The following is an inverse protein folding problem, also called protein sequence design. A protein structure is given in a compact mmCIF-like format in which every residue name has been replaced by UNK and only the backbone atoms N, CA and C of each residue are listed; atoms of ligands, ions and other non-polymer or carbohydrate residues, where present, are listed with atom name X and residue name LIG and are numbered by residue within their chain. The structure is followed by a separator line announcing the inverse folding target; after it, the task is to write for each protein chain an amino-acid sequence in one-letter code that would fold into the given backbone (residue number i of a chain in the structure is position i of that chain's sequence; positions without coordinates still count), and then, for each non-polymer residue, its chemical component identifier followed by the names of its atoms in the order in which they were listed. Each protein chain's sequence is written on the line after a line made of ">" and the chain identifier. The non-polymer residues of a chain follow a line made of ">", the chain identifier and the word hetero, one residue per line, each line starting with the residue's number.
data_IF_011198475791
#
_entry.id   IF_011198475791
#
_cell.length_a   1.000
_cell.length_b   1.000
_cell.length_c   1.000
_cell.angle_alpha   90.00
_cell.angle_beta   90.00
_cell.angle_gamma   90.00
#
_symmetry.space_group_name_H-M   'P 1'
#
loop_
_entity.id
_entity.type
_entity.pdbx_description
1 polymer ?
#
# COMPACT_ATOMS: atom_id res chain seq x y z
N UNK A 1 -38.26 -21.73 -5.47
CA UNK A 1 -38.03 -20.55 -4.36
C UNK A 1 -37.00 -20.03 -4.70
N UNK A 2 -35.26 -20.41 -4.56
CA UNK A 2 -34.23 -19.90 -4.80
C UNK A 2 -34.15 -19.43 -6.15
N UNK A 3 -35.32 -19.29 -7.30
CA UNK A 3 -35.15 -18.87 -8.73
C UNK A 3 -35.94 -17.39 -8.10
N UNK A 4 -36.88 -16.89 -7.51
CA UNK A 4 -37.24 -15.88 -7.26
C UNK A 4 -36.21 -14.80 -6.31
N UNK A 5 -35.08 -15.21 -5.61
CA UNK A 5 -34.24 -14.40 -5.16
C UNK A 5 -33.41 -14.06 -5.67
N UNK A 6 -33.20 -14.61 -6.66
CA UNK A 6 -31.84 -13.60 -7.68
C UNK A 6 -32.63 -12.82 -8.81
N UNK A 7 -33.58 -12.90 -8.54
CA UNK A 7 -34.23 -11.83 -9.44
C UNK A 7 -34.30 -10.51 -8.65
N UNK A 8 -34.49 -10.63 -7.60
CA UNK A 8 -34.78 -9.53 -7.01
C UNK A 8 -33.43 -8.71 -6.35
N UNK A 9 -32.30 -9.49 -6.68
CA UNK A 9 -30.84 -8.89 -6.11
C UNK A 9 -30.04 -7.80 -7.54
N UNK A 10 -31.16 -7.93 -8.28
CA UNK A 10 -30.84 -7.32 -9.95
C UNK A 10 -31.35 -6.07 -10.18
N UNK A 11 -32.15 -5.73 -9.51
CA UNK A 11 -33.55 -4.66 -9.59
C UNK A 11 -33.09 -3.88 -8.37
N UNK A 12 -32.43 -3.66 -7.50
CA UNK A 12 -32.00 -2.61 -6.24
C UNK A 12 -32.69 -2.35 -5.77
N UNK A 13 -33.82 -3.35 -4.54
CA UNK A 13 -35.24 -3.05 -3.72
C UNK A 13 -34.19 -3.11 -2.66
N UNK A 14 -34.18 -2.19 -2.12
CA UNK A 14 -33.28 -2.27 -0.81
C UNK A 14 -34.68 -3.27 -0.03
N UNK A 15 -34.09 -4.11 0.57
CA UNK A 15 -35.28 -5.31 1.86
C UNK A 15 -35.04 -4.67 3.09
N UNK A 16 -36.37 -4.30 3.90
CA UNK A 16 -36.73 -4.17 4.80
C UNK A 16 -35.67 -5.11 5.70
N UNK A 17 -34.71 -4.63 6.65
CA UNK A 17 -34.18 -5.03 8.22
C UNK A 17 -34.69 -5.87 8.91
N UNK A 18 -35.94 -5.28 9.28
CA UNK A 18 -37.53 -6.31 9.62
C UNK A 18 -38.15 -7.20 9.02
N UNK A 19 -37.81 -7.19 8.34
CA UNK A 19 -38.33 -8.48 7.34
C UNK A 19 -37.74 -9.55 7.40
N UNK A 20 -35.99 -9.34 7.48
CA UNK A 20 -35.05 -10.42 7.49
C UNK A 20 -35.16 -11.39 9.17
N UNK A 21 -35.37 -10.13 10.21
CA UNK A 21 -35.75 -10.89 11.57
C UNK A 21 -36.55 -11.13 11.89
N UNK A 22 -37.95 -11.55 11.18
CA UNK A 22 -38.75 -12.03 11.53
C UNK A 22 -38.74 -13.43 10.87
N UNK A 23 -38.32 -13.43 10.03
CA UNK A 23 -37.99 -14.72 9.03
C UNK A 23 -37.13 -15.75 9.95
N UNK A 24 -35.72 -15.28 10.45
CA UNK A 24 -35.22 -15.95 11.75
C UNK A 24 -35.74 -16.41 12.63
N UNK A 25 -36.88 -15.90 13.24
CA UNK A 25 -37.72 -16.48 14.15
C UNK A 25 -38.56 -17.66 14.28
N UNK A 26 -39.00 -17.24 12.52
CA UNK A 26 -40.06 -18.07 12.47
C UNK A 26 -39.80 -19.54 11.90
N UNK A 27 -38.27 -19.30 11.96
CA UNK A 27 -37.49 -21.33 11.89
C UNK A 27 -37.00 -21.80 12.93
N UNK A 28 -37.09 -20.68 13.98
CA UNK A 28 -36.41 -21.51 15.04
C UNK A 28 -37.61 -22.09 16.54
N UNK A 29 -38.72 -21.78 15.92
CA UNK A 29 -40.16 -22.27 16.30
C UNK A 29 -40.65 -23.56 15.75
N UNK A 30 -40.00 -23.84 14.95
CA UNK A 30 -40.87 -25.37 14.52
C UNK A 30 -39.76 -26.59 14.84
N UNK A 31 -38.91 -26.42 15.55
CA UNK A 31 -37.96 -28.12 15.88
C UNK A 31 -37.43 -27.90 17.87
N UNK A 32 -39.04 -27.80 18.58
CA UNK A 32 -39.28 -28.10 19.61
C UNK A 32 -40.90 -28.77 20.31
N UNK A 33 -41.27 -30.00 20.17
CA UNK A 33 -42.01 -30.50 20.25
C UNK A 33 -42.04 -30.87 21.83
N UNK A 34 -42.89 -31.35 23.11
CA UNK A 34 -43.00 -31.07 24.25
C UNK A 34 -42.77 -32.73 24.73
N UNK A 35 -41.80 -32.61 25.36
CA UNK A 35 -41.55 -33.96 26.01
C UNK A 35 -42.43 -34.28 27.39
N UNK A 36 -42.92 -35.14 27.11
CA UNK A 36 -44.33 -35.86 28.09
C UNK A 36 -43.69 -36.67 28.36
N UNK A 37 -43.76 -36.20 30.45
CA UNK A 37 -43.61 -37.17 31.51
C UNK A 37 -43.97 -37.71 32.08
N UNK A 38 -44.55 -39.01 31.76
CA UNK A 38 -45.37 -39.98 31.99
C UNK A 38 -45.00 -40.95 31.58
N UNK A 39 -44.06 -42.08 31.84
CA UNK A 39 -44.27 -43.78 31.89
C UNK A 39 -43.30 -44.41 32.27
N UNK A 40 -42.95 -44.40 33.41
CA UNK A 40 -42.19 -45.32 34.13
C UNK A 40 -42.56 -46.78 34.81
N UNK A 41 -42.97 -47.73 34.38
CA UNK A 41 -43.43 -48.80 34.90
C UNK A 41 -42.39 -49.70 34.31
N UNK A 42 -42.24 -50.26 35.70
CA UNK A 42 -41.15 -51.41 36.03
C UNK A 42 -41.07 -53.05 35.77
N UNK A 43 -40.18 -53.19 34.85
CA UNK A 43 -39.73 -54.58 34.67
C UNK A 43 -38.68 -54.86 34.65
N UNK A 44 -38.43 -55.62 35.67
CA UNK A 44 -37.43 -56.74 36.39
C UNK A 44 -36.47 -57.13 35.44
N UNK A 45 -35.71 -57.83 34.75
CA UNK A 45 -35.11 -58.41 33.87
C UNK A 45 -33.81 -58.60 33.76
N UNK A 46 -33.36 -59.75 34.34
CA UNK A 46 -32.37 -60.42 34.70
C UNK A 46 -31.06 -60.72 34.35
N UNK A 47 -30.00 -60.07 34.33
CA UNK A 47 -28.58 -59.87 33.50
C UNK A 47 -27.96 -61.09 33.89
N UNK A 48 -27.90 -61.52 32.62
CA UNK A 48 -26.81 -62.34 31.94
C UNK A 48 -25.55 -62.13 31.39
N UNK A 49 -23.78 -62.14 32.00
CA UNK A 49 -22.83 -61.50 31.39
C UNK A 49 -22.62 -62.43 30.26
N UNK A 50 -22.81 -61.70 29.32
CA UNK A 50 -22.37 -62.03 27.94
C UNK A 50 -20.81 -61.35 27.77
N UNK A 51 -19.79 -61.48 27.77
CA UNK A 51 -18.28 -61.20 27.82
C UNK A 51 -18.34 -60.66 26.10
N UNK A 52 -18.79 -60.00 25.29
CA UNK A 52 -18.90 -59.59 23.61
C UNK A 52 -17.50 -58.78 24.11
N UNK A 53 -16.15 -58.43 23.78
CA UNK A 53 -15.33 -57.61 23.21
C UNK A 53 -15.22 -56.96 22.03
N UNK A 54 -16.22 -55.83 22.38
CA UNK A 54 -16.47 -55.07 20.73
C UNK A 54 -15.22 -53.53 20.85
N UNK A 55 -13.85 -54.55 20.76
CA UNK A 55 -12.84 -53.66 19.64
C UNK A 55 -13.10 -52.50 19.43
N UNK A 56 -13.51 -51.19 19.68
CA UNK A 56 -13.55 -50.02 18.73
C UNK A 56 -12.70 -49.34 18.30
N UNK A 57 -12.72 -49.97 16.93
CA UNK A 57 -11.34 -49.44 16.34
C UNK A 57 -12.08 -47.33 15.98
N UNK A 58 -11.09 -46.91 16.75
CA UNK A 58 -11.60 -45.23 16.33
C UNK A 58 -10.82 -44.61 15.20
N UNK A 59 -11.33 -44.98 14.31
CA UNK A 59 -10.89 -44.66 12.76
C UNK A 59 -10.91 -43.16 12.68
N UNK A 60 -9.55 -42.87 13.07
CA UNK A 60 -9.29 -41.11 12.91
C UNK A 60 -9.54 -41.39 11.37
N UNK A 61 -10.46 -40.00 11.19
CA UNK A 61 -10.87 -39.69 9.83
C UNK A 61 -10.04 -38.41 9.92
N UNK A 62 -8.68 -38.79 9.18
CA UNK A 62 -7.81 -37.51 9.00
C UNK A 62 -8.83 -36.72 7.97
N UNK A 63 -9.45 -35.46 7.89
CA UNK A 63 -10.04 -35.02 6.72
C UNK A 63 -8.70 -34.41 6.41
N UNK A 64 -8.62 -34.26 4.86
CA UNK A 64 -7.26 -33.48 3.99
C UNK A 64 -7.40 -32.27 4.39
N UNK A 65 -6.69 -31.34 5.33
CA UNK A 65 -6.78 -29.88 4.64
C UNK A 65 -6.04 -29.89 3.05
N UNK A 66 -6.98 -29.52 2.47
CA UNK A 66 -7.00 -29.34 1.75
C UNK A 66 -6.17 -27.58 1.52
N UNK A 67 -4.95 -27.92 1.61
CA UNK A 67 -3.77 -26.43 1.22
C UNK A 67 -5.02 -25.52 0.40
N UNK A 68 -5.13 -24.48 0.33
CA UNK A 68 -5.79 -23.41 -0.53
C UNK A 68 -4.83 -23.62 -1.62
N UNK A 69 -5.05 -23.91 -2.92
CA UNK A 69 -3.75 -23.80 -4.01
C UNK A 69 -3.91 -22.31 -4.33
N UNK A 70 -2.07 -22.62 -4.66
CA UNK A 70 -2.01 -20.97 -4.86
C UNK A 70 -2.36 -20.04 -6.19
N UNK A 71 -2.58 -19.39 -6.14
CA UNK A 71 -3.03 -18.13 -7.27
C UNK A 71 -2.47 -17.16 -8.00
N UNK A 72 -2.71 -16.27 -8.42
CA UNK A 72 -1.95 -14.94 -8.81
C UNK A 72 -0.46 -15.17 -8.95
N UNK A 73 0.00 -13.61 -8.14
CA UNK A 73 1.67 -13.90 -7.62
C UNK A 73 2.17 -14.94 -7.08
N UNK A 74 1.35 -15.23 -5.76
CA UNK A 74 2.15 -16.61 -5.07
C UNK A 74 2.57 -17.12 -6.22
N UNK A 75 1.72 -18.17 -6.69
CA UNK A 75 1.49 -18.95 -7.55
C UNK A 75 2.90 -18.38 -8.66
N UNK A 76 2.93 -17.62 -9.26
CA UNK A 76 4.14 -17.44 -10.26
C UNK A 76 5.30 -17.38 -9.41
N UNK A 77 5.41 -16.84 -7.92
CA UNK A 77 7.32 -16.84 -7.32
C UNK A 77 7.24 -17.50 -6.79
N UNK A 78 6.04 -19.18 -6.51
CA UNK A 78 6.35 -20.52 -6.24
C UNK A 78 7.19 -21.40 -7.09
N UNK A 79 6.25 -20.92 -8.07
CA UNK A 79 6.58 -21.56 -9.62
C UNK A 79 8.51 -21.07 -10.35
N UNK A 80 8.42 -19.97 -10.28
CA UNK A 80 9.36 -19.49 -10.97
C UNK A 80 10.77 -19.33 -9.88
N UNK A 81 10.37 -19.42 -8.70
CA UNK A 81 11.49 -18.89 -7.49
C UNK A 81 12.28 -17.72 -7.75
N UNK A 82 11.22 -17.05 -7.88
CA UNK A 82 11.82 -15.75 -8.23
C UNK A 82 10.31 -14.30 -7.66
N UNK A 83 10.76 -13.50 -6.89
CA UNK A 83 10.39 -12.32 -6.96
C UNK A 83 10.79 -10.61 -7.63
N UNK A 84 9.99 -10.11 -8.39
CA UNK A 84 10.60 -9.04 -8.75
C UNK A 84 10.00 -7.62 -8.78
N UNK A 85 10.94 -6.99 -7.96
CA UNK A 85 10.70 -5.62 -7.13
C UNK A 85 10.67 -4.38 -8.25
N UNK A 86 9.80 -3.73 -7.93
CA UNK A 86 9.90 -2.74 -8.64
C UNK A 86 10.77 -1.67 -8.05
N UNK A 87 11.62 -0.66 -8.45
CA UNK A 87 12.15 0.13 -7.24
C UNK A 87 12.53 1.51 -8.16
N UNK A 88 13.24 2.93 -7.92
CA UNK A 88 13.23 3.92 -8.43
C UNK A 88 14.78 4.32 -7.97
N UNK A 89 14.74 5.09 -8.92
CA UNK A 89 16.59 5.87 -8.98
C UNK A 89 16.84 6.57 -8.06
N UNK A 90 16.13 7.93 -7.90
CA UNK A 90 16.14 9.12 -7.49
C UNK A 90 14.75 9.40 -6.52
N UNK A 91 14.31 8.63 -5.50
CA UNK A 91 13.22 9.38 -4.69
C UNK A 91 13.52 8.90 -3.48
N UNK A 92 14.07 9.87 -2.97
CA UNK A 92 15.39 10.08 -1.60
C UNK A 92 13.94 10.65 -0.84
N UNK A 93 14.11 9.91 0.34
CA UNK A 93 14.45 8.47 0.81
C UNK A 93 13.64 7.43 0.96
N UNK A 94 12.90 7.24 0.16
CA UNK A 94 11.85 6.27 -0.47
C UNK A 94 12.17 5.03 -0.96
N UNK A 95 13.27 5.10 -2.44
CA UNK A 95 13.55 4.28 -3.38
C UNK A 95 14.60 4.80 -3.79
N UNK A 96 15.99 4.50 -3.77
CA UNK A 96 16.91 4.84 -4.85
C UNK A 96 18.18 4.59 -4.55
N UNK A 97 18.95 5.12 -5.56
CA UNK A 97 20.51 4.50 -5.80
C UNK A 97 21.39 5.18 -5.45
N UNK A 98 22.00 5.28 -4.43
CA UNK A 98 22.88 5.97 -3.73
C UNK A 98 24.33 5.93 -4.59
N UNK A 99 24.95 4.99 -5.08
CA UNK A 99 26.37 4.53 -5.09
C UNK A 99 26.09 3.85 -6.61
N UNK A 100 27.59 3.09 -7.62
CA UNK A 100 27.97 2.56 -8.48
C UNK A 100 27.25 1.29 -8.48
N UNK A 101 27.27 0.49 -6.94
CA UNK A 101 26.71 -0.47 -6.62
C UNK A 101 25.23 -1.31 -7.28
N UNK A 102 24.27 -0.21 -8.18
CA UNK A 102 23.40 -0.47 -8.65
C UNK A 102 22.34 -0.77 -7.57
N UNK A 103 22.36 -0.83 -6.45
CA UNK A 103 21.52 -1.96 -5.36
C UNK A 103 20.46 -0.85 -4.27
N UNK A 104 19.06 -0.71 -4.94
CA UNK A 104 18.28 -0.10 -4.21
C UNK A 104 18.30 0.32 -2.58
N UNK A 105 18.16 1.55 -2.29
CA UNK A 105 17.74 1.46 -0.98
C UNK A 105 16.92 2.36 -0.62
N UNK A 106 16.39 2.68 0.66
CA UNK A 106 15.32 3.85 1.04
C UNK A 106 14.45 3.35 1.81
N UNK A 107 13.45 3.94 2.28
CA UNK A 107 12.54 3.74 3.67
C UNK A 107 10.99 2.35 2.54
N UNK A 108 10.84 2.97 1.90
CA UNK A 108 9.77 2.25 0.97
C UNK A 108 10.56 0.54 0.63
N UNK A 109 11.94 0.50 0.39
CA UNK A 109 12.23 -0.61 0.05
C UNK A 109 12.87 -1.16 1.03
N UNK A 110 13.34 -0.80 2.10
CA UNK A 110 13.10 -1.43 3.43
C UNK A 110 11.91 -2.16 4.19
N UNK A 111 11.27 -1.90 3.42
CA UNK A 111 9.57 -2.06 3.78
C UNK A 111 9.13 -3.09 2.77
N UNK A 112 9.32 -3.10 1.91
CA UNK A 112 9.68 -4.13 0.80
C UNK A 112 10.28 -5.45 0.92
N UNK A 113 11.65 -5.21 1.46
CA UNK A 113 12.92 -6.26 1.86
C UNK A 113 12.14 -7.19 3.20
N UNK A 114 10.88 -6.04 3.87
CA UNK A 114 10.01 -7.48 4.80
C UNK A 114 8.95 -8.07 4.30
N UNK A 115 8.27 -7.58 3.51
CA UNK A 115 7.38 -8.05 2.34
C UNK A 115 8.10 -9.71 2.04
N UNK A 116 9.55 -9.27 1.68
CA UNK A 116 9.82 -10.48 0.68
C UNK A 116 10.34 -11.70 1.43
N UNK A 117 10.58 -10.91 2.85
CA UNK A 117 10.65 -11.90 4.19
C UNK A 117 9.52 -12.64 4.61
N UNK A 118 8.43 -12.33 4.77
CA UNK A 118 7.28 -12.86 5.47
C UNK A 118 6.84 -14.01 3.72
N UNK A 119 6.88 -13.43 2.68
CA UNK A 119 6.45 -14.51 1.32
C UNK A 119 7.46 -15.67 1.30
N UNK A 120 8.87 -15.22 1.50
CA UNK A 120 10.00 -16.55 1.78
C UNK A 120 9.16 -17.73 2.89
N UNK A 121 8.95 -17.11 4.20
CA UNK A 121 8.58 -17.69 5.11
C UNK A 121 7.32 -18.78 4.99
N UNK A 122 6.12 -17.65 4.00
CA UNK A 122 4.83 -18.31 4.16
C UNK A 122 4.72 -19.05 2.54
N UNK A 123 5.64 -19.27 1.98
CA UNK A 123 5.75 -19.89 1.05
C UNK A 123 6.69 -21.26 0.82
N UNK A 124 7.40 -21.03 2.25
CA UNK A 124 8.50 -22.37 2.88
C UNK A 124 9.90 -22.01 1.36
N UNK A 125 10.50 -21.06 1.02
CA UNK A 125 11.17 -20.75 0.08
C UNK A 125 12.39 -20.05 0.28
N UNK A 126 13.25 -20.18 1.36
CA UNK A 126 14.60 -19.60 2.20
C UNK A 126 15.62 -19.14 1.23
N UNK A 127 15.55 -19.49 -0.17
CA UNK A 127 16.52 -19.07 -1.27
C UNK A 127 15.69 -18.40 -2.33
N UNK A 128 14.58 -18.25 -2.21
CA UNK A 128 13.50 -17.23 -3.20
C UNK A 128 14.45 -15.84 -3.47
N UNK A 129 14.69 -16.11 -4.89
CA UNK A 129 15.79 -14.89 -5.31
C UNK A 129 15.11 -13.72 -5.61
N UNK A 130 15.54 -12.60 -5.23
CA UNK A 130 14.91 -10.97 -5.99
C UNK A 130 15.56 -10.63 -7.01
N UNK A 131 14.31 -9.57 -7.68
CA UNK A 131 15.28 -9.25 -8.88
C UNK A 131 14.56 -7.92 -8.50
N UNK A 132 15.34 -7.04 -9.30
CA UNK A 132 15.24 -5.40 -9.28
C UNK A 132 14.41 -4.91 -10.89
N UNK A 133 13.98 -4.71 -10.90
CA UNK A 133 13.38 -3.92 -11.95
C UNK A 133 13.14 -1.89 -11.84
N UNK A 134 13.74 -1.50 -12.26
CA UNK A 134 14.20 0.05 -12.55
C UNK A 134 12.34 1.13 -13.53
N UNK A 135 11.64 1.52 -12.11
CA UNK A 135 10.53 2.29 -12.68
C UNK A 135 10.43 3.35 -12.79
N UNK A 136 10.08 4.34 -13.16
CA UNK A 136 9.60 6.23 -13.64
C UNK A 136 8.22 6.00 -12.53
N UNK A 137 7.78 7.15 -12.44
CA UNK A 137 6.57 7.52 -11.84
C UNK A 137 5.66 6.99 -12.70
N UNK A 138 5.92 7.43 -14.53
CA UNK A 138 5.28 7.07 -15.33
C UNK A 138 5.08 5.52 -16.05
N UNK A 139 6.04 4.57 -15.78
CA UNK A 139 6.41 3.37 -16.14
C UNK A 139 5.53 2.44 -14.94
N UNK A 140 5.66 2.59 -14.14
CA UNK A 140 5.58 1.74 -12.77
C UNK A 140 3.92 0.92 -12.88
N UNK A 141 3.03 1.84 -12.93
CA UNK A 141 2.05 1.02 -12.92
C UNK A 141 1.61 0.09 -14.15
N UNK A 142 2.18 0.53 -15.70
CA UNK A 142 1.93 -0.53 -16.49
C UNK A 142 2.76 -1.65 -16.12
N UNK A 143 3.91 -1.54 -15.63
CA UNK A 143 4.78 -2.67 -15.49
C UNK A 143 4.45 -3.71 -14.24
N UNK A 144 3.45 -2.86 -13.40
CA UNK A 144 2.85 -3.89 -12.51
C UNK A 144 1.64 -4.75 -12.93
N UNK A 145 0.85 -3.74 -13.74
CA UNK A 145 -0.53 -4.64 -14.59
C UNK A 145 -0.38 -5.83 -15.15
N UNK A 146 1.09 -5.73 -15.83
CA UNK A 146 1.34 -7.01 -16.80
C UNK A 146 2.40 -7.93 -16.32
N UNK A 147 2.29 -7.67 -15.18
CA UNK A 147 3.14 -8.42 -14.06
C UNK A 147 4.82 -8.77 -14.41
N UNK A 148 5.38 -7.59 -15.36
CA UNK A 148 6.85 -7.51 -15.17
C UNK A 148 7.54 -7.11 -13.78
N UNK A 149 6.70 -6.42 -12.68
CA UNK A 149 7.08 -5.92 -11.70
C UNK A 149 6.12 -6.87 -11.01
N UNK A 150 6.40 -7.31 -9.66
CA UNK A 150 5.21 -8.05 -8.74
C UNK A 150 4.81 -6.99 -7.62
N UNK A 151 6.01 -6.42 -6.95
CA UNK A 151 5.39 -5.31 -6.05
C UNK A 151 6.13 -4.38 -6.03
N UNK A 152 6.06 -3.07 -6.27
CA UNK A 152 6.31 -2.03 -5.96
C UNK A 152 6.10 -1.04 -5.45
N UNK A 153 7.42 -0.88 -4.20
CA UNK A 153 6.96 0.19 -3.11
C UNK A 153 8.18 1.65 -3.43
N UNK A 154 7.50 2.36 -3.13
CA UNK A 154 8.02 3.69 -3.79
C UNK A 154 7.51 4.45 -3.17
N UNK A 155 7.85 6.09 -4.26
CA UNK A 155 7.01 7.55 -3.82
C UNK A 155 5.63 7.09 -4.71
N UNK A 156 4.52 6.26 -4.25
CA UNK A 156 3.35 6.30 -5.21
C UNK A 156 2.40 6.48 -3.74
N UNK A 157 1.40 7.56 -4.63
CA UNK A 157 0.11 8.02 -3.69
C UNK A 157 -0.67 7.24 -4.17
N UNK A 158 -1.58 6.52 -3.71
CA UNK A 158 -2.53 5.84 -3.70
C UNK A 158 -3.82 6.85 -3.36
N UNK A 159 -4.78 6.86 -5.19
CA UNK A 159 -5.34 7.73 -5.55
C UNK A 159 -6.70 6.59 -5.85
N UNK A 160 -8.01 7.02 -6.14
CA UNK A 160 -9.30 6.64 -6.44
C UNK A 160 -8.68 6.18 -8.13
N UNK A 161 -7.95 7.15 -8.87
CA UNK A 161 -7.95 7.05 -10.14
C UNK A 161 -7.02 5.69 -10.61
N UNK A 162 -6.17 5.77 -9.64
CA UNK A 162 -4.58 4.19 -9.69
C UNK A 162 -5.37 3.22 -9.64
N UNK A 163 -6.38 2.84 -8.24
CA UNK A 163 -6.79 2.14 -7.75
C UNK A 163 -7.40 1.10 -9.13
N UNK A 164 -8.29 1.88 -10.11
CA UNK A 164 -8.94 1.26 -11.33
C UNK A 164 -8.06 0.54 -11.79
N UNK A 165 -6.66 1.08 -11.56
CA UNK A 165 -5.42 0.18 -12.49
C UNK A 165 -5.12 -1.10 -11.53
N UNK A 166 -4.09 -0.82 -10.76
CA UNK A 166 -3.90 -1.69 -9.90
C UNK A 166 -4.00 -1.50 -8.52
N UNK A 167 -4.14 -2.40 -7.72
CA UNK A 167 -4.25 -2.54 -5.83
C UNK A 167 -3.37 -2.05 -5.31
N UNK A 168 -3.61 -1.20 -4.41
CA UNK A 168 -2.89 -0.84 -3.14
C UNK A 168 -2.93 -1.44 -2.04
N UNK A 169 -1.87 -1.98 -0.97
CA UNK A 169 -1.33 -2.30 0.23
C UNK A 169 -2.17 -1.17 1.15
N UNK A 170 -2.28 -1.22 2.66
CA UNK A 170 -2.03 -0.26 3.38
C UNK A 170 -1.22 0.63 3.13
N UNK A 171 -1.77 1.95 3.88
CA UNK A 171 -0.77 2.78 3.57
C UNK A 171 0.77 2.75 4.22
N UNK A 172 1.67 3.60 3.64
CA UNK A 172 3.43 3.23 4.68
C UNK A 172 3.78 4.63 4.47
N UNK A 173 3.08 5.82 4.54
CA UNK A 173 3.51 7.34 4.70
C UNK A 173 2.52 8.43 4.02
N UNK A 174 2.78 9.17 5.05
CA UNK A 174 2.31 10.60 4.45
C UNK A 174 2.68 11.85 3.61
N UNK A 175 2.48 12.24 3.04
CA UNK A 175 3.17 13.36 2.51
C UNK A 175 2.12 14.88 2.13
N UNK A 176 2.69 15.88 1.96
CA UNK A 176 1.91 16.78 1.12
C UNK A 176 2.50 17.65 0.50
N UNK A 177 1.95 17.76 -0.71
CA UNK A 177 2.78 18.35 -1.97
C UNK A 177 2.67 19.89 -1.93
N UNK A 178 4.64 20.58 -2.20
CA UNK A 178 4.81 21.86 -1.74
C UNK A 178 5.86 21.74 -2.67
N UNK A 179 6.32 23.20 -2.74
CA UNK A 179 7.65 24.00 -3.25
C UNK A 179 9.16 23.92 -3.06
N UNK A 180 9.96 23.48 -3.81
CA UNK A 180 11.12 23.91 -3.54
C UNK A 180 12.35 24.76 -3.57
N UNK A 181 12.60 25.95 -3.61
CA UNK A 181 13.23 27.16 -4.37
C UNK A 181 14.19 27.69 -4.07
N UNK A 182 15.49 28.65 -3.94
CA UNK A 182 15.92 28.82 -3.30
C UNK A 182 15.71 29.93 -2.26
N UNK A 183 16.47 29.39 -0.95
CA UNK A 183 15.92 30.14 0.52
C UNK A 183 15.49 31.52 0.16
N UNK A 184 16.90 32.13 -0.27
CA UNK A 184 16.75 33.73 -0.54
C UNK A 184 16.16 34.33 -1.46
N UNK A 185 14.95 33.58 -2.55
CA UNK A 185 14.11 33.74 -3.57
C UNK A 185 13.14 34.54 -2.80
N UNK A 186 12.26 35.54 -3.64
CA UNK A 186 10.83 35.63 -3.56
C UNK A 186 9.83 34.79 -4.18
N UNK A 187 10.47 33.43 -4.27
CA UNK A 187 9.29 32.46 -5.18
C UNK A 187 8.81 31.50 -3.26
N UNK A 188 8.12 32.24 -2.45
CA UNK A 188 7.41 31.92 -1.10
C UNK A 188 5.92 30.62 -1.15
N UNK A 189 5.34 31.52 -2.14
CA UNK A 189 3.75 30.10 -2.49
C UNK A 189 3.92 30.39 -4.26
N UNK A 190 2.44 29.70 -4.20
CA UNK A 190 2.48 28.87 -5.85
C UNK A 190 1.77 30.44 -6.29
N UNK A 191 1.38 31.08 -5.86
CA UNK A 191 0.92 32.90 -6.38
C UNK A 191 2.59 33.87 -6.82
N UNK A 192 3.50 33.28 -6.28
CA UNK A 192 4.73 34.24 -6.93
C UNK A 192 5.52 33.53 -7.87
N UNK A 193 4.72 31.83 -8.11
CA UNK A 193 5.38 31.25 -9.85
C UNK A 193 4.43 31.93 -11.29
N UNK A 194 3.43 32.85 -11.20
CA UNK A 194 2.90 33.72 -12.44
C UNK A 194 3.64 33.59 -13.58
N UNK A 195 3.81 33.00 -14.66
CA UNK A 195 4.66 33.43 -15.65
C UNK A 195 5.94 32.99 -15.34
N UNK A 196 6.07 32.38 -14.84
CA UNK A 196 7.76 31.29 -14.38
C UNK A 196 8.04 29.69 -14.63
N UNK A 197 9.10 29.38 -14.83
CA UNK A 197 9.29 28.27 -15.20
C UNK A 197 9.19 26.96 -13.57
N UNK A 198 8.57 26.60 -14.08
CA UNK A 198 8.18 25.51 -12.72
C UNK A 198 8.62 24.12 -13.27
N UNK A 199 9.40 23.41 -12.67
CA UNK A 199 9.14 21.68 -12.78
C UNK A 199 8.91 20.78 -11.95
N UNK A 200 8.62 20.08 -12.06
CA UNK A 200 7.65 18.80 -11.45
C UNK A 200 8.15 17.31 -12.14
N UNK A 201 8.18 16.45 -12.21
CA UNK A 201 7.99 15.10 -12.02
C UNK A 201 7.11 14.24 -12.95
N UNK A 202 7.07 13.89 -14.08
CA UNK A 202 6.28 13.31 -15.32
C UNK A 202 5.90 11.86 -14.29
N UNK A 203 4.53 12.12 -15.10
CA UNK A 203 3.22 10.99 -14.34
C UNK A 203 3.26 10.93 -12.43
N UNK A 204 3.10 12.07 -12.18
CA UNK A 204 3.28 12.06 -10.72
C UNK A 204 1.72 13.05 -10.42
N UNK A 205 1.33 12.67 -9.18
CA UNK A 205 0.10 13.68 -8.57
C UNK A 205 0.65 14.74 -8.65
N UNK A 206 1.68 15.80 -8.09
CA UNK A 206 1.90 16.97 -8.06
C UNK A 206 2.16 17.36 -9.73
N UNK A 207 2.39 16.86 -10.98
CA UNK A 207 2.65 16.94 -11.99
C UNK A 207 1.09 17.74 -12.64
N UNK A 208 0.23 16.61 -12.10
CA UNK A 208 -1.63 17.02 -12.52
C UNK A 208 -1.82 18.10 -11.61
N UNK A 209 -1.86 18.43 -10.25
CA UNK A 209 -2.23 19.39 -9.51
C UNK A 209 -1.91 20.84 -10.05
N UNK A 210 -0.05 20.86 -10.10
CA UNK A 210 0.45 22.23 -10.60
C UNK A 210 -0.23 22.30 -12.21
N UNK A 211 -0.64 21.35 -13.24
CA UNK A 211 -1.14 21.68 -14.50
C UNK A 211 -2.70 22.17 -13.95
N UNK A 212 -3.22 21.98 -13.37
CA UNK A 212 -4.88 22.10 -13.28
C UNK A 212 -4.94 23.50 -12.77
N UNK A 213 -4.08 23.68 -11.72
CA UNK A 213 -3.77 25.52 -10.80
C UNK A 213 -3.64 25.84 -11.71
N UNK A 214 -2.18 25.59 -12.82
CA UNK A 214 -1.65 26.74 -13.67
C UNK A 214 -3.08 27.05 -14.92
N UNK A 215 -3.95 25.94 -15.10
CA UNK A 215 -5.16 26.62 -16.15
C UNK A 215 -6.22 27.33 -15.34
N UNK A 216 -6.30 26.76 -14.06
CA UNK A 216 -7.58 27.12 -13.64
C UNK A 216 -7.38 28.49 -13.06
N UNK A 217 -6.03 28.83 -12.51
CA UNK A 217 -5.98 30.29 -12.03
C UNK A 217 -5.92 31.01 -12.93
N UNK A 218 -5.14 30.32 -14.16
CA UNK A 218 -4.69 31.19 -15.65
C UNK A 218 -3.15 31.83 -15.08
N UNK A 219 -2.49 31.20 -14.72
CA UNK A 219 -0.91 31.87 -13.83
C UNK A 219 -0.10 31.83 -14.80
N UNK A 220 -0.27 31.20 -16.69
CA UNK A 220 0.59 31.64 -16.99
C UNK A 220 2.43 30.69 -17.15
N UNK A 221 2.39 29.64 -16.17
CA UNK A 221 3.27 29.07 -15.84
C UNK A 221 3.84 28.30 -16.95
N UNK A 222 5.50 28.04 -17.46
CA UNK A 222 5.50 27.19 -18.39
C UNK A 222 5.99 25.93 -16.98
N UNK A 223 5.11 25.47 -17.28
CA UNK A 223 5.10 23.86 -16.28
C UNK A 223 6.26 22.96 -16.67
N UNK A 224 7.57 22.25 -16.56
CA UNK A 224 8.41 21.62 -17.38
C UNK A 224 8.06 20.34 -16.30
N UNK A 225 7.90 19.17 -17.59
CA UNK A 225 8.25 17.89 -16.52
C UNK A 225 9.14 16.81 -17.24
N UNK A 226 9.93 16.92 -16.27
CA UNK A 226 11.22 16.05 -16.58
C UNK A 226 11.03 14.53 -15.81
N UNK A 227 11.79 13.45 -16.57
CA UNK A 227 11.74 12.36 -16.25
C UNK A 227 11.65 11.53 -15.11
N UNK A 228 12.58 12.06 -13.67
CA UNK A 228 12.52 11.63 -12.72
C UNK A 228 12.87 12.54 -11.87
N UNK A 229 12.88 12.83 -10.50
CA UNK A 229 12.80 13.76 -9.38
C UNK A 229 14.40 14.04 -9.50
N UNK A 230 15.74 13.62 -9.29
CA UNK A 230 16.48 14.01 -9.67
C UNK A 230 16.96 14.76 -11.10
N UNK A 231 16.37 14.33 -12.00
CA UNK A 231 16.80 15.38 -13.63
C UNK A 231 15.60 16.75 -12.77
N UNK A 232 14.33 16.64 -12.59
CA UNK A 232 13.63 18.03 -11.71
C UNK A 232 14.33 18.81 -10.85
N UNK A 233 14.89 17.92 -10.04
CA UNK A 233 15.93 18.98 -9.18
C UNK A 233 17.59 19.37 -9.81
N UNK A 234 18.43 18.88 -10.82
CA UNK A 234 18.94 19.45 -11.24
C UNK A 234 18.18 20.33 -12.30
N UNK A 235 17.23 20.41 -12.67
CA UNK A 235 16.61 21.72 -13.86
C UNK A 235 16.51 22.98 -13.09
N UNK A 236 16.19 22.89 -11.46
CA UNK A 236 16.40 23.45 -10.39
C UNK A 236 17.40 24.51 -10.07
N UNK A 237 18.48 23.57 -10.09
CA UNK A 237 19.86 23.49 -9.33
C UNK A 237 20.42 24.15 -10.36
N UNK A 238 20.13 24.00 -11.79
CA UNK A 238 20.84 24.82 -12.85
C UNK A 238 20.34 25.81 -13.21
N UNK A 239 19.33 26.58 -12.42
CA UNK A 239 18.32 27.36 -13.11
C UNK A 239 17.44 28.02 -13.79
N UNK A 240 17.26 26.48 -14.82
CA UNK A 240 16.08 26.53 -16.00
C UNK A 240 14.78 26.31 -15.16
N UNK A 241 14.69 26.40 -14.00
CA UNK A 241 13.40 26.30 -13.44
C UNK A 241 14.01 27.65 -11.87
N UNK A 242 12.88 28.05 -11.61
CA UNK A 242 12.79 29.09 -9.91
C UNK A 242 12.48 28.40 -9.18
N UNK A 243 11.03 27.06 -9.40
CA UNK A 243 10.56 26.39 -8.55
C UNK A 243 10.29 24.80 -8.78
N UNK A 244 11.11 23.78 -8.02
CA UNK A 244 10.44 22.64 -7.81
C UNK A 244 8.72 22.19 -7.11
N UNK A 245 8.02 21.40 -8.14
CA UNK A 245 7.16 20.91 -7.32
C UNK A 245 6.55 19.72 -6.96
N UNK A 246 6.77 18.84 -6.09
CA UNK A 246 6.91 17.15 -5.58
C UNK A 246 6.44 17.68 -4.26
N UNK A 247 5.91 16.43 -3.59
CA UNK A 247 5.86 15.99 -2.12
C UNK A 247 7.40 16.27 -1.60
N UNK A 248 6.66 16.86 -0.05
CA UNK A 248 7.53 17.54 0.91
C UNK A 248 8.72 16.78 1.63
N UNK A 249 8.79 15.66 1.52
CA UNK A 249 9.70 14.53 2.03
C UNK A 249 10.36 14.35 1.14
N UNK A 250 10.24 13.97 -0.60
CA UNK A 250 11.04 13.81 -1.70
C UNK A 250 11.50 15.08 -1.72
N UNK A 251 11.12 16.75 -1.41
CA UNK A 251 12.01 17.79 -1.56
C UNK A 251 13.21 17.61 -0.79
N UNK A 252 12.74 16.98 0.77
CA UNK A 252 13.42 17.26 1.51
C UNK A 252 15.13 16.63 1.19
N UNK A 253 14.65 15.24 0.66
CA UNK A 253 15.65 14.34 0.08
C UNK A 253 16.19 14.92 -0.64
N UNK A 254 15.82 16.02 -1.91
CA UNK A 254 16.55 16.43 -3.16
C UNK A 254 17.10 17.81 -2.41
N UNK A 255 16.98 18.17 -1.46
CA UNK A 255 17.44 19.27 -1.13
C UNK A 255 19.14 18.93 -0.63
N UNK A 256 18.78 17.80 0.14
CA UNK A 256 19.80 16.77 1.11
C UNK A 256 20.84 16.35 0.29
N UNK A 257 20.70 15.65 -0.82
CA UNK A 257 21.84 15.55 -1.86
C UNK A 257 22.68 17.28 -2.75
N UNK A 258 21.83 18.32 -2.60
CA UNK A 258 22.50 19.24 -3.24
C UNK A 258 23.50 19.63 -2.91
N UNK A 259 24.38 20.54 -3.87
CA UNK A 259 25.88 20.94 -3.60
C UNK A 259 25.99 21.39 -2.47
N UNK A 260 24.95 22.37 -2.06
CA UNK A 260 24.61 23.41 -0.60
C UNK A 260 23.22 24.02 -0.48
N UNK A 261 23.16 22.06 0.39
CA UNK A 261 21.67 22.07 1.43
C UNK A 261 21.18 23.97 1.70
N UNK A 262 21.62 24.23 2.21
CA UNK A 262 21.44 25.29 2.99
C UNK A 262 20.77 26.59 2.13
N UNK A 263 21.28 26.44 0.60
CA UNK A 263 20.84 27.44 -0.14
C UNK A 263 19.37 27.58 -0.64
N UNK A 264 18.71 25.95 -0.09
CA UNK A 264 17.02 25.28 -0.51
C UNK A 264 16.39 25.63 0.73
N UNK A 265 15.04 25.87 0.13
CA UNK A 265 14.27 25.42 1.57
C UNK A 265 12.85 25.25 0.13
N UNK A 266 12.03 24.10 1.48
CA UNK A 266 10.62 24.24 1.03
C UNK A 266 10.08 24.67 1.32
N UNK A 267 9.39 25.07 0.31
CA UNK A 267 8.49 26.34 0.54
C UNK A 267 6.89 25.97 0.10
N UNK A 268 6.19 26.90 0.27
CA UNK A 268 4.54 26.36 -0.35
C UNK A 268 3.65 26.30 0.60
N UNK A 269 2.62 26.63 0.71
CA UNK A 269 0.98 25.90 1.15
C UNK A 269 0.95 24.32 0.33
N UNK A 270 0.77 23.24 1.44
CA UNK A 270 0.70 22.06 0.72
C UNK A 270 -0.99 22.18 0.03
N UNK A 271 -0.69 21.64 -1.34
CA UNK A 271 -1.59 21.49 -2.07
C UNK A 271 -2.74 19.96 -1.99
N UNK A 272 -1.85 19.26 -1.29
CA UNK A 272 -2.52 17.99 -1.19
C UNK A 272 -2.26 17.27 -0.13
N UNK A 273 -3.32 16.51 0.44
CA UNK A 273 -2.64 15.11 1.23
C UNK A 273 -2.83 14.01 0.55
N UNK A 274 -1.74 13.29 1.02
CA UNK A 274 -1.58 11.93 0.24
C UNK A 274 -0.74 10.94 0.97
N UNK A 275 -1.45 9.62 0.80
CA UNK A 275 -0.85 8.70 1.44
C UNK A 275 0.11 7.44 0.73
N UNK A 276 0.84 7.37 0.64
CA UNK A 276 1.92 6.12 -0.14
C UNK A 276 1.07 5.00 0.00
N UNK A 277 1.04 3.89 -0.81
CA UNK A 277 1.28 2.08 -0.70
C UNK A 277 1.96 1.60 -1.72
N UNK A 278 2.64 0.56 -1.24
CA UNK A 278 2.53 -0.41 -2.20
C UNK A 278 2.07 -1.22 -3.19
N UNK A 279 2.23 -0.82 -4.72
CA UNK A 279 1.57 -1.52 -5.96
C UNK A 279 1.41 -2.65 -6.27
N UNK A 280 0.31 -3.69 -6.13
CA UNK A 280 0.13 -5.05 -6.69
C UNK A 280 -0.54 -5.12 -8.22
N UNK A 281 -0.79 -6.27 -8.72
CA UNK A 281 -1.61 -6.52 -9.42
C UNK A 281 -3.19 -6.29 -9.35
N UNK A 282 -4.06 -5.94 -10.03
CA UNK A 282 -5.24 -5.39 -9.87
C UNK A 282 -6.16 -6.86 -9.76
N UNK A 283 -6.42 -7.26 -8.73
CA UNK A 283 -7.85 -8.56 -8.18
C UNK A 283 -6.54 -9.34 -8.31
N UNK A 284 -5.28 -9.11 -7.47
CA UNK A 284 -4.62 -10.28 -7.19
C UNK A 284 -4.76 -10.48 -5.49
N UNK A 285 -5.80 -10.90 -4.84
CA UNK A 285 -6.35 -10.65 -3.23
C UNK A 285 -5.60 -11.51 -2.82
N UNK A 286 -5.07 -12.64 -2.96
CA UNK A 286 -3.95 -13.49 -2.19
C UNK A 286 -2.86 -12.71 -1.71
N UNK A 287 -2.34 -12.21 -3.15
CA UNK A 287 -1.09 -11.69 -3.02
C UNK A 287 -0.66 -9.77 -2.50
N UNK A 288 -2.18 -9.47 -2.67
CA UNK A 288 -2.46 -7.62 -1.77
C UNK A 288 -2.62 -8.50 -0.26
N UNK A 289 -2.97 -9.71 0.51
CA UNK A 289 -3.26 -10.13 1.52
C UNK A 289 -1.94 -10.17 2.09
N UNK A 290 -1.23 -11.19 1.24
CA UNK A 290 0.61 -10.90 1.95
C UNK A 290 1.34 -10.04 2.11
N UNK A 291 1.18 -8.92 1.50
CA UNK A 291 2.27 -7.90 1.55
C UNK A 291 1.38 -6.77 2.29
N UNK A 292 -0.31 -6.88 2.65
CA UNK A 292 -0.72 -5.98 4.05
C UNK A 292 -0.26 -6.94 4.88
N UNK A 293 -0.20 -7.87 5.69
CA UNK A 293 0.30 -8.88 6.46
C UNK A 293 1.75 -8.51 6.81
N UNK A 294 2.24 -8.70 5.79
CA UNK A 294 3.81 -8.90 6.13
C UNK A 294 4.01 -6.83 6.43
N UNK A 295 3.49 -5.71 5.90
CA UNK A 295 3.46 -4.55 6.35
C UNK A 295 2.82 -4.06 7.89
N UNK A 296 1.62 -5.09 8.32
CA UNK A 296 1.28 -4.96 9.39
C UNK A 296 1.97 -5.68 10.53
N UNK A 297 2.30 -6.69 10.16
CA UNK A 297 3.62 -7.17 11.48
C UNK A 297 5.17 -6.51 11.68
N UNK A 298 5.14 -5.62 10.09
CA UNK A 298 6.49 -4.55 10.42
C UNK A 298 6.15 -3.65 11.78
N UNK A 299 4.42 -2.84 11.45
CA UNK A 299 3.79 -1.97 12.44
C UNK A 299 3.72 -2.42 13.68
N UNK A 300 3.20 -4.14 13.95
CA UNK A 300 3.24 -4.10 15.28
C UNK A 300 4.67 -4.91 16.12
N UNK A 301 5.41 -5.57 14.97
CA UNK A 301 6.85 -5.26 16.09
C UNK A 301 7.25 -3.86 16.34
N UNK A 302 6.91 -3.10 15.85
CA UNK A 302 7.92 -1.49 15.99
C UNK A 302 8.84 -1.69 14.98
N UNK A 303 9.24 -2.42 14.17
CA UNK A 303 10.19 -2.44 13.29
C UNK A 303 10.38 -1.18 12.04
N UNK A 304 9.23 -0.72 11.88
CA UNK A 304 8.82 0.68 11.34
C UNK A 304 9.58 1.79 12.23
N UNK A 305 9.51 1.93 13.61
CA UNK A 305 10.69 2.91 14.12
C UNK A 305 11.83 3.41 13.79
N UNK A 306 12.78 1.70 13.62
CA UNK A 306 13.41 1.65 13.40
C UNK A 306 13.94 2.30 11.93
N UNK A 307 13.16 1.58 10.89
CA UNK A 307 12.93 2.03 9.73
C UNK A 307 13.11 3.39 9.16
N UNK A 308 11.72 4.24 9.84
CA UNK A 308 11.77 5.61 9.82
C UNK A 308 13.14 6.23 10.38
N UNK A 309 13.32 6.01 11.24
CA UNK A 309 14.70 6.95 12.69
C UNK A 309 15.43 6.64 11.44
N UNK A 310 15.84 5.37 11.06
CA UNK A 310 17.14 5.08 9.68
C UNK A 310 16.83 5.97 8.57
N UNK A 311 15.66 6.33 8.14
CA UNK A 311 15.78 7.02 6.73
C UNK A 311 15.52 8.73 6.99
N UNK A 312 14.78 9.57 8.03
CA UNK A 312 13.88 10.28 8.41
C UNK A 312 15.34 11.49 9.28
N UNK A 313 15.79 10.56 10.41
CA UNK A 313 16.19 10.79 11.91
C UNK A 313 17.39 10.64 11.84
N UNK A 314 18.75 9.73 10.53
CA UNK A 314 19.55 9.55 10.81
C UNK A 314 20.37 10.37 9.45
N UNK A 315 21.66 10.09 9.48
CA UNK A 315 22.26 10.06 8.14
C UNK A 315 22.14 9.46 7.09
N UNK A 316 21.94 10.06 6.10
CA UNK A 316 21.05 9.15 4.81
C UNK A 316 22.41 8.87 3.24
N UNK A 317 22.78 8.06 3.01
CA UNK A 317 23.36 7.90 1.30
C UNK A 317 23.36 8.89 0.60
N UNK A 318 24.03 9.34 -0.24
CA UNK A 318 25.08 9.12 -0.63
C UNK A 318 25.98 10.26 0.33
N UNK A 319 25.64 11.53 0.62
CA UNK A 319 26.40 12.49 1.43
C UNK A 319 26.29 12.30 2.81
N UNK A 320 25.57 11.32 3.44
CA UNK A 320 25.24 11.38 5.15
C UNK A 320 24.52 12.63 5.73
N UNK A 321 23.61 13.37 5.14
CA UNK A 321 23.09 14.39 5.49
C UNK A 321 21.49 14.09 6.12
N UNK A 322 21.65 14.08 7.65
CA UNK A 322 20.29 14.44 8.24
C UNK A 322 19.06 14.65 7.57
N UNK A 323 17.85 14.17 7.07
CA UNK A 323 16.85 15.27 6.83
C UNK A 323 16.21 16.18 8.03
N UNK A 324 16.63 15.36 9.10
CA UNK A 324 15.32 16.07 10.04
C UNK A 324 14.06 16.33 10.13
N UNK A 325 13.78 15.34 9.44
CA UNK A 325 11.94 14.65 9.47
C UNK A 325 11.27 14.30 10.15
N UNK A 326 10.95 14.73 11.49
CA UNK A 326 9.98 13.76 12.30
C UNK A 326 9.07 13.41 11.87
N UNK A 327 8.46 12.22 12.11
CA UNK A 327 7.33 11.37 12.29
C UNK A 327 5.85 12.50 12.42
N UNK A 328 5.35 12.75 11.78
CA UNK A 328 3.86 13.55 11.86
C UNK A 328 3.19 12.24 12.30
N UNK A 329 2.06 13.56 12.86
CA UNK A 329 0.73 12.91 14.29
C UNK A 329 0.05 11.73 13.19
N UNK A 330 -0.32 12.67 11.86
CA UNK A 330 -0.91 11.68 10.62
C UNK A 330 -0.01 10.48 10.89
N UNK A 331 0.94 10.28 10.22
CA UNK A 331 2.06 8.92 9.88
C UNK A 331 1.34 8.01 11.27
N UNK A 332 1.96 8.53 12.39
CA UNK A 332 1.64 8.00 13.44
C UNK A 332 0.09 7.31 13.64
N UNK A 333 -1.13 7.71 12.94
CA UNK A 333 -2.48 7.63 12.95
C UNK A 333 -2.67 6.21 11.98
N UNK A 334 -2.30 6.51 11.36
CA UNK A 334 -2.04 5.38 9.78
C UNK A 334 -1.55 4.20 10.04
N UNK A 335 -0.20 4.53 11.10
CA UNK A 335 0.28 3.31 11.71
C UNK A 335 -0.39 2.58 12.44
N UNK A 336 -1.21 3.21 13.69
CA UNK A 336 -2.17 2.64 14.53
C UNK A 336 -3.33 2.33 13.58
N UNK A 337 -3.64 2.69 13.09
CA UNK A 337 -4.89 2.75 12.59
C UNK A 337 -5.24 1.98 10.48
N UNK A 338 -4.13 1.14 9.90
CA UNK A 338 -3.96 0.86 8.60
C UNK A 338 -4.99 0.68 8.07
N UNK A 339 -4.67 1.24 6.93
CA UNK A 339 -5.77 1.54 6.16
C UNK A 339 -5.53 1.71 4.39
N UNK A 340 -5.93 0.70 3.22
CA UNK A 340 -5.37 0.92 1.82
C UNK A 340 -6.58 2.06 1.10
N UNK A 341 -7.52 3.00 1.80
CA UNK A 341 -8.71 3.60 1.59
C UNK A 341 -7.45 4.79 0.74
N UNK A 342 -8.04 4.75 -0.61
CA UNK A 342 -7.65 5.89 -1.39
C UNK A 342 -7.98 7.09 -0.83
N UNK A 343 -6.86 8.23 -0.75
CA UNK A 343 -7.51 9.47 -0.64
C UNK A 343 -8.26 10.17 -1.89
N UNK A 344 -9.27 10.65 -1.85
CA UNK A 344 -10.18 11.82 -2.68
C UNK A 344 -8.98 12.92 -3.36
N UNK A 345 -9.09 12.79 -4.20
CA UNK A 345 -7.85 13.97 -4.95
C UNK A 345 -8.58 15.20 -4.65
N UNK A 346 -8.43 16.17 -3.76
CA UNK A 346 -8.87 17.74 -3.42
C UNK A 346 -9.55 18.09 -5.18
N UNK A 347 -9.93 18.41 -5.38
CA UNK A 347 -10.57 19.59 -7.03
C UNK A 347 -10.17 20.71 -6.08
N UNK A 348 -8.86 21.11 -6.78
CA UNK A 348 -8.27 22.50 -6.98
C UNK A 348 -8.84 23.76 -6.94
#
# INVERSE_FOLDING_TARGET
>A
MLYTLNRAFRQGVCLDQDAVEAFAKKRAASHCGPINKNEIKDSSMRIVPHLLGVTITAALISTPVFAAELTGTLKKIKESGTITLGHRDASIPFSYIADASGVPMGYSHDIQLKIVEAIKKDLDMPDLKVKYNLVTSQTRIPLVQNGTVDVECGSTTNNVERQQQVDFSIGIFEVGTRLLSKKDSSYKDFDDLKGKNVVTTAGTTSERILKAMNADKQMGMNVISAKDHGESFQMLESGRAVAFMIDDALLAGEMAKAKKPDDWAVTGTAQSYEIYGCMVRKGDAPFKKAVDDAIIATYKSGDINAIYSKWFMSPVPPKGLNLNFPMSDKLKELIQNPTDKAVEDKKA
#
